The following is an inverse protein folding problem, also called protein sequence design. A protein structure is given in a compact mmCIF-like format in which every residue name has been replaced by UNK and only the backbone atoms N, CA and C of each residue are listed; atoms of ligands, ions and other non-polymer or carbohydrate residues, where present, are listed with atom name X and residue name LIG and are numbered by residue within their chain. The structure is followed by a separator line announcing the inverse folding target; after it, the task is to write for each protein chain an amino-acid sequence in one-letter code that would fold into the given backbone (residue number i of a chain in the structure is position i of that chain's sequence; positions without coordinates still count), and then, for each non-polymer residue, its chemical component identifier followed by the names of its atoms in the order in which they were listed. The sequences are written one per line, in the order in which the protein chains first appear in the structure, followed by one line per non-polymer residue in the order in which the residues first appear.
data_IF_700428979728
#
_entry.id   IF_700428979728
#
_cell.length_a   1.000
_cell.length_b   1.000
_cell.length_c   1.000
_cell.angle_alpha   90.00
_cell.angle_beta   90.00
_cell.angle_gamma   90.00
#
_symmetry.space_group_name_H-M   'P 1'
#
loop_
_entity.id
_entity.type
_entity.pdbx_description
1 polymer ?
#
# COMPACT_ATOMS: atom_id res chain seq x y z
N UNK A 1 27.56 82.61 20.73
CA UNK A 1 27.50 81.35 20.78
C UNK A 1 28.34 80.60 20.12
N UNK A 2 29.09 79.98 20.21
CA UNK A 2 30.32 78.99 19.64
C UNK A 2 29.86 77.31 19.92
N UNK A 3 29.06 76.51 18.97
CA UNK A 3 28.61 75.50 19.90
C UNK A 3 29.90 74.78 18.53
N UNK A 4 30.93 74.14 19.38
CA UNK A 4 31.47 72.65 18.73
C UNK A 4 31.35 71.58 17.84
N UNK A 5 31.51 71.44 16.55
CA UNK A 5 31.21 70.28 16.33
C UNK A 5 32.40 69.27 16.67
N UNK A 6 31.78 68.13 17.83
CA UNK A 6 32.57 67.00 17.85
C UNK A 6 32.74 66.17 16.33
N UNK A 7 33.31 65.88 15.55
CA UNK A 7 33.26 64.83 14.83
C UNK A 7 34.26 63.42 15.63
N UNK A 8 33.16 62.46 15.45
CA UNK A 8 33.67 60.77 15.65
C UNK A 8 33.86 60.16 14.51
N UNK A 9 35.61 59.70 14.57
CA UNK A 9 35.75 58.65 13.72
C UNK A 9 34.54 57.57 13.42
N UNK A 10 34.04 57.50 12.43
CA UNK A 10 33.78 55.92 11.75
C UNK A 10 34.80 54.87 11.29
N UNK A 11 34.80 54.19 12.49
CA UNK A 11 35.44 52.80 12.22
C UNK A 11 34.75 51.87 11.16
N UNK A 12 35.35 51.57 10.19
CA UNK A 12 35.23 50.62 8.95
C UNK A 12 35.52 49.27 9.77
N UNK A 13 34.16 48.51 9.99
CA UNK A 13 34.75 47.15 10.03
C UNK A 13 34.58 46.50 8.59
N UNK A 14 35.86 45.85 8.19
CA UNK A 14 35.44 44.77 7.12
C UNK A 14 35.45 43.91 7.31
N UNK A 15 34.64 43.18 6.33
CA UNK A 15 34.05 41.36 6.42
C UNK A 15 35.86 40.96 6.12
N UNK A 16 35.76 40.02 7.48
CA UNK A 16 36.48 39.02 7.17
C UNK A 16 36.17 37.95 5.88
N UNK A 17 37.20 37.67 5.15
CA UNK A 17 36.28 36.65 4.17
C UNK A 17 36.80 35.80 5.08
N UNK A 18 35.60 34.60 5.68
CA UNK A 18 35.46 33.17 5.92
C UNK A 18 36.15 32.41 5.07
N UNK A 19 37.14 31.89 5.04
CA UNK A 19 37.68 30.69 4.19
C UNK A 19 36.54 29.79 4.42
N UNK A 20 36.16 29.36 3.03
CA UNK A 20 35.24 28.51 2.50
C UNK A 20 36.10 26.85 3.00
N UNK A 21 35.03 26.55 4.38
CA UNK A 21 35.28 25.38 4.67
C UNK A 21 34.75 24.33 3.42
N UNK A 22 35.72 23.49 2.88
CA UNK A 22 35.39 22.37 2.34
C UNK A 22 33.86 21.71 2.88
N UNK A 23 32.17 21.78 2.35
CA UNK A 23 31.63 21.47 2.91
C UNK A 23 31.78 19.89 2.63
N UNK A 24 31.59 18.92 3.33
CA UNK A 24 31.46 17.64 3.11
C UNK A 24 29.93 17.33 2.99
N UNK A 25 29.82 17.70 1.50
CA UNK A 25 28.75 16.56 0.52
C UNK A 25 28.35 15.68 0.91
N UNK A 26 27.18 14.81 1.68
CA UNK A 26 27.22 13.98 1.72
C UNK A 26 26.65 13.04 0.45
N UNK A 27 27.54 12.19 0.08
CA UNK A 27 26.90 11.11 -1.60
C UNK A 27 25.63 10.96 -1.66
N UNK A 28 24.95 10.73 -0.24
CA UNK A 28 23.21 10.35 -0.02
C UNK A 28 22.23 11.65 -0.45
N UNK A 29 23.48 13.31 -0.60
CA UNK A 29 22.60 14.23 -0.96
C UNK A 29 22.72 14.40 -2.28
N UNK A 30 23.77 14.02 -3.15
CA UNK A 30 24.28 14.17 -4.88
C UNK A 30 22.53 13.85 -5.50
N UNK A 31 22.35 12.57 -4.38
CA UNK A 31 21.64 11.65 -5.55
C UNK A 31 19.99 12.23 -5.50
N UNK A 32 20.36 13.18 -4.51
CA UNK A 32 18.35 14.06 -4.65
C UNK A 32 18.61 15.51 -5.38
N UNK A 33 19.46 15.90 -6.23
CA UNK A 33 19.76 16.98 -7.03
C UNK A 33 20.07 16.34 -8.60
N UNK A 34 19.23 14.97 -8.89
CA UNK A 34 18.99 14.91 -9.68
C UNK A 34 18.19 16.17 -10.61
N UNK A 35 18.26 16.42 -11.68
CA UNK A 35 18.28 17.31 -12.39
C UNK A 35 16.53 17.61 -13.08
N UNK A 36 15.79 18.59 -12.51
CA UNK A 36 14.03 18.88 -12.69
C UNK A 36 13.85 19.12 -14.19
N UNK A 37 15.23 19.16 -15.40
CA UNK A 37 15.14 19.32 -16.32
C UNK A 37 14.85 18.21 -17.44
N UNK A 38 15.30 16.91 -16.57
CA UNK A 38 14.82 15.69 -18.14
C UNK A 38 13.23 15.97 -17.63
N UNK A 39 12.30 16.62 -18.42
CA UNK A 39 11.03 16.11 -18.74
C UNK A 39 11.13 14.66 -19.42
N UNK A 40 10.26 14.30 -18.46
CA UNK A 40 9.88 12.80 -18.75
C UNK A 40 9.08 12.98 -20.02
N UNK A 41 9.36 11.94 -20.90
CA UNK A 41 8.94 11.80 -22.39
C UNK A 41 7.74 11.67 -22.15
N UNK A 42 6.77 12.64 -22.75
CA UNK A 42 5.48 12.75 -22.98
C UNK A 42 4.61 11.66 -23.82
N UNK A 43 4.66 10.61 -23.37
CA UNK A 43 4.23 9.72 -23.72
C UNK A 43 2.73 10.49 -25.20
N UNK A 44 3.43 10.47 -26.67
CA UNK A 44 2.87 10.87 -27.53
C UNK A 44 1.58 10.27 -27.70
N UNK A 45 0.83 10.43 -27.44
CA UNK A 45 -0.98 9.65 -27.60
C UNK A 45 -1.32 9.94 -29.11
N UNK A 46 -1.90 8.91 -29.93
CA UNK A 46 -2.86 9.26 -31.39
C UNK A 46 -3.71 9.97 -31.24
N UNK A 47 -4.42 10.93 -31.89
CA UNK A 47 -5.54 11.44 -31.84
C UNK A 47 -6.88 10.24 -31.48
N UNK A 48 -6.63 9.62 -32.38
CA UNK A 48 -7.40 7.98 -32.41
C UNK A 48 -7.16 7.11 -31.23
N UNK A 49 -6.81 7.64 -29.78
CA UNK A 49 -6.65 6.33 -29.41
C UNK A 49 -7.84 5.78 -28.27
N UNK A 50 -8.30 4.79 -28.29
CA UNK A 50 -9.17 3.60 -27.59
C UNK A 50 -8.25 3.00 -26.87
N UNK A 51 -8.01 2.81 -25.61
CA UNK A 51 -7.59 1.56 -24.89
C UNK A 51 -8.72 0.56 -24.41
N UNK A 52 -10.02 0.95 -25.58
CA UNK A 52 -10.92 -1.01 -24.96
C UNK A 52 -10.67 -1.80 -26.51
N UNK A 53 -10.19 -1.19 -27.58
CA UNK A 53 -9.81 -2.23 -28.67
C UNK A 53 -9.06 -3.11 -28.30
N UNK A 54 -8.86 -4.98 -28.96
CA UNK A 54 -7.43 -5.22 -29.09
C UNK A 54 -6.39 -4.65 -29.61
N UNK A 55 -5.43 -5.18 -28.98
CA UNK A 55 -4.43 -4.83 -30.05
C UNK A 55 -4.28 -5.00 -31.64
N UNK A 56 -4.55 -5.83 -32.07
CA UNK A 56 -4.88 -6.12 -33.82
C UNK A 56 -5.51 -4.71 -34.36
N UNK A 57 -6.58 -4.53 -33.63
CA UNK A 57 -7.52 -2.80 -34.10
C UNK A 57 -7.08 -1.78 -33.94
N UNK A 58 -5.97 -1.78 -32.72
CA UNK A 58 -5.18 -0.25 -32.72
C UNK A 58 -4.12 0.08 -33.62
N UNK A 59 -4.91 0.43 -34.39
CA UNK A 59 -4.02 1.03 -35.53
C UNK A 59 -4.11 2.58 -35.55
N UNK A 60 -2.97 3.53 -35.99
CA UNK A 60 -2.36 4.62 -35.38
C UNK A 60 -2.79 5.29 -36.68
N UNK A 61 -2.42 6.77 -36.84
CA UNK A 61 -2.94 7.59 -37.87
C UNK A 61 -1.94 7.35 -39.07
N UNK A 62 -0.30 7.09 -38.85
CA UNK A 62 0.75 6.08 -39.58
C UNK A 62 0.59 4.90 -40.33
N UNK A 63 -0.45 4.34 -39.90
CA UNK A 63 -1.12 2.68 -39.67
C UNK A 63 -0.37 1.59 -38.94
N UNK A 64 0.50 2.19 -38.15
CA UNK A 64 1.31 1.28 -37.06
C UNK A 64 0.52 0.79 -36.08
N UNK A 65 0.73 -0.22 -35.57
CA UNK A 65 -0.14 -0.71 -33.95
C UNK A 65 0.25 0.29 -32.98
N UNK A 66 -0.35 0.96 -32.00
CA UNK A 66 0.17 1.39 -31.04
C UNK A 66 -0.01 0.62 -29.51
N UNK A 67 0.51 0.94 -28.82
CA UNK A 67 0.91 0.47 -27.42
C UNK A 67 0.03 1.54 -26.42
N UNK A 68 -0.33 0.55 -25.45
CA UNK A 68 -1.62 1.24 -24.62
C UNK A 68 -0.55 1.79 -23.42
N UNK A 69 -0.46 3.36 -22.77
CA UNK A 69 -0.31 4.08 -21.95
C UNK A 69 0.16 3.18 -20.81
N UNK A 70 0.81 3.14 -19.91
CA UNK A 70 1.07 2.38 -18.83
C UNK A 70 0.54 2.02 -18.04
N UNK A 71 -0.51 3.27 -17.92
CA UNK A 71 -1.64 3.34 -16.68
C UNK A 71 -3.00 2.81 -17.21
N UNK A 72 -3.08 2.57 -18.45
CA UNK A 72 -4.23 1.76 -19.22
C UNK A 72 -3.87 0.30 -19.09
N UNK A 73 -2.57 -0.30 -19.24
CA UNK A 73 -2.55 -1.67 -19.51
C UNK A 73 -2.33 -2.21 -18.10
N UNK A 74 -1.84 -1.00 -16.44
CA UNK A 74 -2.15 -1.42 -15.90
C UNK A 74 -3.38 -2.10 -15.01
N UNK A 75 -4.48 -1.05 -15.64
CA UNK A 75 -5.65 -1.16 -15.21
C UNK A 75 -6.54 -2.76 -16.17
N UNK A 76 -5.93 -2.43 -16.95
CA UNK A 76 -6.48 -3.73 -18.15
C UNK A 76 -5.53 -5.09 -17.39
N UNK A 77 -5.03 -5.25 -16.64
CA UNK A 77 -4.43 -6.47 -15.99
C UNK A 77 -4.76 -6.57 -14.47
N UNK A 78 -5.83 -7.96 -14.37
CA UNK A 78 -6.10 -8.56 -13.19
C UNK A 78 -5.33 -7.93 -12.13
N UNK A 79 -5.39 -8.03 -10.85
CA UNK A 79 -4.70 -8.29 -9.94
C UNK A 79 -5.09 -9.60 -9.32
N UNK A 80 -3.86 -10.68 -8.57
CA UNK A 80 -4.68 -11.75 -8.58
C UNK A 80 -5.78 -11.79 -6.77
N UNK A 81 -5.05 -10.52 -6.29
CA UNK A 81 -5.73 -10.66 -4.63
C UNK A 81 -6.57 -9.26 -4.86
N UNK A 82 -8.02 -9.36 -4.60
CA UNK A 82 -9.37 -8.81 -4.27
C UNK A 82 -8.71 -7.29 -3.77
N UNK A 83 -9.20 -6.34 -4.86
CA UNK A 83 -8.67 -5.32 -4.64
C UNK A 83 -10.00 -4.52 -3.20
N UNK A 84 -9.16 -3.55 -2.33
CA UNK A 84 -9.96 -2.90 -1.46
C UNK A 84 -11.01 -2.01 -2.46
N UNK A 85 -12.27 -2.00 -1.71
CA UNK A 85 -13.40 -1.48 -2.37
C UNK A 85 -13.39 -0.18 -2.78
N UNK A 86 -12.56 0.72 -1.89
CA UNK A 86 -12.69 2.52 -1.82
C UNK A 86 -11.75 2.94 -3.42
N UNK A 87 -10.92 2.16 -4.23
CA UNK A 87 -10.31 2.26 -5.39
C UNK A 87 -10.68 2.05 -6.32
N UNK A 88 -11.95 1.16 -6.06
CA UNK A 88 -13.12 1.15 -7.28
C UNK A 88 -14.56 1.89 -6.92
N UNK A 89 -14.97 1.98 -5.70
CA UNK A 89 -15.93 3.20 -5.78
C UNK A 89 -15.68 4.46 -6.51
N UNK A 90 -14.73 4.68 -7.08
CA UNK A 90 -14.32 5.91 -7.21
C UNK A 90 -14.07 6.12 -8.75
N UNK A 91 -13.53 4.60 -9.21
CA UNK A 91 -12.69 4.95 -11.00
C UNK A 91 -14.18 4.36 -11.59
N UNK A 92 -13.58 5.33 -13.01
CA UNK A 92 -14.93 6.10 -13.99
C UNK A 92 -14.34 5.03 -15.28
N UNK A 93 -13.17 4.20 -15.28
CA UNK A 93 -12.78 3.28 -15.89
C UNK A 93 -13.23 2.55 -17.13
N UNK A 94 -13.89 2.07 -18.14
CA UNK A 94 -14.52 0.85 -18.59
C UNK A 94 -13.35 -0.06 -19.20
N UNK A 95 -12.28 0.18 -19.31
CA UNK A 95 -10.93 -0.31 -19.32
C UNK A 95 -9.70 -1.59 -18.35
N UNK A 96 -10.82 -1.28 -17.00
CA UNK A 96 -10.90 -2.30 -16.01
C UNK A 96 -11.26 -3.85 -16.43
N UNK A 97 -10.32 -5.07 -15.85
CA UNK A 97 -10.71 -6.32 -15.90
C UNK A 97 -12.04 -6.46 -15.47
N UNK A 98 -12.73 -7.84 -15.81
CA UNK A 98 -14.22 -8.13 -16.20
C UNK A 98 -14.70 -8.53 -14.25
N UNK A 99 -13.52 -9.41 -14.07
CA UNK A 99 -13.39 -9.32 -12.42
C UNK A 99 -13.64 -7.47 -11.73
N UNK A 100 -13.07 -6.73 -11.94
CA UNK A 100 -12.57 -5.91 -11.00
C UNK A 100 -13.76 -5.13 -11.73
N UNK A 101 -15.07 -5.07 -12.72
CA UNK A 101 -15.33 -4.23 -12.90
C UNK A 101 -17.03 -4.59 -11.85
N UNK A 102 -17.42 -5.99 -12.38
CA UNK A 102 -17.96 -6.77 -11.44
C UNK A 102 -18.26 -6.60 -9.97
N UNK A 103 -16.70 -6.06 -9.06
CA UNK A 103 -16.53 -5.78 -7.57
C UNK A 103 -17.10 -4.19 -7.66
N UNK A 104 -16.38 -3.58 -8.79
CA UNK A 104 -16.72 -2.20 -8.98
C UNK A 104 -18.92 -1.88 -9.00
N UNK A 105 -18.92 -2.91 -9.71
CA UNK A 105 -20.85 -2.88 -9.77
C UNK A 105 -21.33 -2.97 -8.28
N UNK A 106 -21.13 -4.09 -7.54
CA UNK A 106 -21.30 -4.80 -6.25
C UNK A 106 -21.16 -3.65 -5.34
N UNK A 107 -20.24 -2.70 -5.21
CA UNK A 107 -19.70 -1.25 -4.59
C UNK A 107 -20.66 -0.53 -4.70
N UNK A 108 -20.96 0.26 -3.13
CA UNK A 108 -22.45 1.26 -2.92
C UNK A 108 -21.27 2.36 -3.46
N UNK A 109 -21.81 3.28 -4.33
CA UNK A 109 -21.22 4.75 -4.67
C UNK A 109 -21.16 5.30 -4.01
N UNK A 110 -19.84 6.41 -3.68
CA UNK A 110 -20.15 6.92 -2.76
C UNK A 110 -20.81 8.36 -2.95
N UNK A 111 -20.81 9.12 -1.54
CA UNK A 111 -21.11 10.30 -1.69
C UNK A 111 -20.18 11.79 -2.03
N UNK A 112 -20.91 12.53 -2.96
CA UNK A 112 -19.73 13.52 -3.32
C UNK A 112 -19.56 14.38 -1.86
N UNK A 113 -18.33 14.85 -1.17
CA UNK A 113 -17.95 15.39 -0.21
C UNK A 113 -17.07 16.93 -0.61
N UNK A 114 -17.43 17.96 -0.30
CA UNK A 114 -16.79 18.97 -0.41
C UNK A 114 -16.34 19.75 0.67
N UNK A 115 -14.90 20.31 1.00
CA UNK A 115 -14.70 21.23 2.24
C UNK A 115 -13.69 22.11 1.64
N UNK A 116 -13.50 23.17 2.53
CA UNK A 116 -12.04 24.24 2.35
C UNK A 116 -10.79 23.83 3.14
N UNK A 117 -9.87 23.94 1.79
CA UNK A 117 -8.72 24.01 2.43
C UNK A 117 -8.56 24.89 3.64
N UNK A 118 -7.92 24.64 4.89
CA UNK A 118 -7.69 25.55 6.33
C UNK A 118 -6.28 25.53 6.30
N UNK A 119 -5.17 24.39 5.62
CA UNK A 119 -4.28 24.83 6.29
C UNK A 119 -2.90 23.30 5.22
N UNK A 120 -2.43 24.51 4.49
CA UNK A 120 -1.28 23.72 3.70
C UNK A 120 -0.24 24.07 3.62
N UNK A 121 1.12 23.14 3.01
CA UNK A 121 2.46 23.11 3.22
C UNK A 121 2.71 22.84 4.10
N UNK A 122 2.07 22.18 5.74
CA UNK A 122 2.90 22.03 7.28
C UNK A 122 3.32 20.62 7.16
N UNK A 123 2.66 19.64 6.07
CA UNK A 123 2.35 18.50 5.91
C UNK A 123 3.40 17.84 4.55
N UNK A 124 3.98 17.04 4.31
CA UNK A 124 4.20 16.62 2.64
C UNK A 124 3.27 15.48 2.29
N UNK A 125 2.39 15.96 1.22
CA UNK A 125 1.60 15.78 0.51
C UNK A 125 0.02 15.16 1.37
N UNK A 126 -0.26 16.16 2.58
CA UNK A 126 -1.24 16.00 3.43
C UNK A 126 -1.52 17.73 3.41
N UNK A 127 -2.77 17.57 3.49
CA UNK A 127 -3.39 18.76 4.24
C UNK A 127 -4.98 18.91 5.05
N UNK A 128 -5.06 19.96 6.15
CA UNK A 128 -6.24 19.65 6.53
C UNK A 128 -7.49 20.44 6.41
N UNK A 129 -8.21 19.72 5.43
CA UNK A 129 -9.85 20.28 5.18
C UNK A 129 -10.65 19.72 5.72
N UNK A 130 -11.90 21.35 6.09
CA UNK A 130 -12.91 21.43 6.98
C UNK A 130 -14.02 20.89 6.20
N UNK A 131 -14.89 20.48 6.35
CA UNK A 131 -16.31 19.79 6.10
C UNK A 131 -16.99 19.77 6.61
N UNK A 132 -18.03 20.57 6.30
CA UNK A 132 -19.47 21.15 6.57
C UNK A 132 -20.16 20.52 6.81
N UNK A 133 -20.39 20.20 8.56
CA UNK A 133 -21.50 19.24 8.67
C UNK A 133 -22.68 20.15 9.36
N UNK A 134 -23.86 19.15 9.83
CA UNK A 134 -24.64 19.62 10.70
C UNK A 134 -25.00 18.49 11.86
N UNK A 135 -25.29 19.50 12.97
CA UNK A 135 -25.36 18.47 14.17
C UNK A 135 -27.17 19.13 15.06
N UNK A 136 -27.62 18.27 15.05
CA UNK A 136 -29.24 18.25 15.78
C UNK A 136 -29.12 18.91 17.07
N UNK A 137 -29.50 19.88 17.59
CA UNK A 137 -29.23 20.09 19.34
C UNK A 137 -30.84 19.42 19.62
N UNK A 138 -30.94 18.97 20.64
CA UNK A 138 -31.76 18.53 21.12
C UNK A 138 -32.91 19.10 21.75
N UNK A 139 -31.79 19.76 22.94
CA UNK A 139 -32.91 20.64 23.70
C UNK A 139 -33.12 21.51 22.97
N UNK A 140 -32.46 22.82 21.60
CA UNK A 140 -33.16 23.31 21.22
C UNK A 140 -33.69 23.17 20.21
N UNK A 141 -33.75 21.99 19.56
CA UNK A 141 -34.46 21.53 18.76
C UNK A 141 -34.34 22.14 17.14
N UNK A 142 -33.02 22.39 17.06
CA UNK A 142 -32.70 23.02 15.76
C UNK A 142 -31.02 22.69 15.43
N UNK A 143 -31.09 22.43 14.20
CA UNK A 143 -29.81 22.11 13.44
C UNK A 143 -29.12 23.45 13.63
N UNK A 144 -27.62 23.31 13.94
CA UNK A 144 -26.58 23.63 14.23
C UNK A 144 -25.24 23.53 13.46
N UNK A 145 -24.36 24.41 12.72
CA UNK A 145 -23.47 23.91 11.79
C UNK A 145 -22.34 23.04 12.89
N UNK A 146 -21.41 22.12 12.51
CA UNK A 146 -21.00 21.90 12.93
C UNK A 146 -19.87 21.01 11.90
N UNK A 147 -18.62 21.64 11.88
CA UNK A 147 -17.83 21.76 11.28
C UNK A 147 -16.52 20.46 11.02
N UNK A 148 -16.08 19.83 11.11
CA UNK A 148 -14.98 18.61 10.95
C UNK A 148 -14.14 18.52 10.20
N UNK A 149 -12.87 18.76 11.11
CA UNK A 149 -11.18 18.81 10.24
C UNK A 149 -10.81 17.28 10.09
N UNK A 150 -10.88 17.36 8.32
CA UNK A 150 -9.73 16.18 8.41
C UNK A 150 -8.55 16.41 7.85
N UNK A 151 -7.91 15.08 7.80
CA UNK A 151 -6.59 14.92 6.98
C UNK A 151 -6.90 14.35 5.66
N UNK A 152 -6.25 14.80 4.64
CA UNK A 152 -6.97 14.97 3.46
C UNK A 152 -5.30 14.50 2.36
N UNK A 153 -4.94 13.43 2.09
CA UNK A 153 -3.83 13.32 1.18
C UNK A 153 -3.94 13.96 -0.16
N UNK A 154 -3.02 14.77 -0.47
CA UNK A 154 -2.69 15.68 -1.33
C UNK A 154 -1.42 15.03 -2.76
N UNK A 155 -1.83 14.31 -3.66
CA UNK A 155 -0.30 13.61 -3.97
C UNK A 155 0.96 14.33 -4.70
N UNK A 156 0.42 15.49 -4.55
CA UNK A 156 1.33 15.86 -5.70
C UNK A 156 1.41 17.20 -5.23
N UNK A 157 0.99 17.81 -4.23
CA UNK A 157 0.75 19.03 -3.44
C UNK A 157 0.71 20.23 -4.13
N UNK A 158 -0.86 20.07 -4.60
CA UNK A 158 -1.16 21.26 -5.51
C UNK A 158 -2.34 22.33 -4.76
N UNK A 159 -2.48 21.79 -3.68
CA UNK A 159 -3.37 22.52 -2.50
C UNK A 159 -2.76 23.78 -1.75
N UNK A 160 -3.40 25.01 -2.21
CA UNK A 160 -3.58 26.13 -1.10
C UNK A 160 -4.67 26.55 -0.46
N UNK A 161 -3.73 27.24 0.60
CA UNK A 161 -4.99 27.54 2.02
C UNK A 161 -6.36 28.21 1.18
N UNK A 162 -7.32 28.40 1.41
CA UNK A 162 -8.31 28.74 0.65
C UNK A 162 -9.31 27.66 -0.48
N UNK A 163 -8.41 27.02 -0.90
CA UNK A 163 -9.15 25.79 -1.84
C UNK A 163 -10.28 25.45 -1.45
N UNK A 164 -11.46 25.18 -2.54
CA UNK A 164 -12.49 24.41 -2.47
C UNK A 164 -12.33 22.91 -2.70
N UNK A 165 -12.49 22.42 -2.25
CA UNK A 165 -12.12 20.66 -3.13
C UNK A 165 -13.48 19.86 -2.53
N UNK A 166 -13.30 19.04 -3.99
CA UNK A 166 -13.94 17.73 -3.74
C UNK A 166 -13.05 16.87 -3.19
N UNK A 167 -13.56 15.74 -2.33
CA UNK A 167 -13.26 14.90 -1.84
C UNK A 167 -13.66 13.00 -1.99
N UNK A 168 -12.44 12.19 -2.49
CA UNK A 168 -12.97 10.66 -2.58
C UNK A 168 -12.64 10.40 -0.97
N UNK A 169 -13.57 9.30 -0.34
CA UNK A 169 -13.17 8.23 0.84
C UNK A 169 -11.60 6.80 0.10
N UNK A 170 -10.54 7.42 0.71
CA UNK A 170 -9.47 6.43 0.18
C UNK A 170 -8.73 6.16 1.33
N UNK A 171 -9.09 4.98 2.37
CA UNK A 171 -7.51 5.28 3.07
C UNK A 171 -6.48 5.11 2.98
N UNK A 172 -5.34 5.98 3.27
CA UNK A 172 -3.58 5.98 2.25
C UNK A 172 -3.14 5.92 3.64
N UNK A 173 -3.45 6.50 4.94
CA UNK A 173 -2.85 6.30 6.00
C UNK A 173 -4.18 5.38 7.47
N UNK A 174 -3.29 5.84 8.61
CA UNK A 174 -3.95 5.50 9.40
C UNK A 174 -5.12 6.65 10.10
N UNK A 175 -4.61 7.71 9.79
CA UNK A 175 -5.22 8.67 10.12
C UNK A 175 -6.01 9.91 9.14
N UNK A 176 -5.25 9.17 7.45
CA UNK A 176 -5.64 9.78 6.24
C UNK A 176 -6.33 9.00 5.91
N UNK A 177 -7.88 9.11 5.83
CA UNK A 177 -9.21 8.65 5.28
C UNK A 177 -9.73 9.28 3.65
N UNK A 178 -9.18 10.32 3.51
CA UNK A 178 -9.80 11.18 2.25
C UNK A 178 -8.45 11.45 1.27
N UNK A 179 -9.01 12.00 0.07
CA UNK A 179 -8.08 12.02 -1.11
C UNK A 179 -8.70 12.74 -1.77
N UNK A 180 -7.71 13.84 -2.21
CA UNK A 180 -8.65 15.18 -3.13
C UNK A 180 -8.81 14.15 -4.29
N UNK A 181 -10.02 14.78 -4.65
CA UNK A 181 -10.57 14.55 -6.28
C UNK A 181 -10.29 15.42 -7.58
N UNK A 182 -10.40 16.86 -6.89
CA UNK A 182 -10.85 17.76 -7.93
C UNK A 182 -10.56 19.38 -7.13
N UNK A 183 -10.15 19.86 -7.66
CA UNK A 183 -10.33 21.11 -6.96
C UNK A 183 -12.12 21.96 -7.34
N UNK A 184 -12.27 22.60 -6.73
CA UNK A 184 -13.98 23.08 -7.20
C UNK A 184 -13.81 24.44 -7.61
N UNK A 185 -13.04 25.35 -6.82
CA UNK A 185 -12.95 26.54 -6.85
C UNK A 185 -11.19 26.90 -6.39
N UNK A 186 -10.48 27.37 -6.76
CA UNK A 186 -8.94 27.73 -6.86
C UNK A 186 -9.41 28.85 -5.88
N UNK A 187 -8.02 29.15 -4.52
CA UNK A 187 -8.14 30.38 -4.47
C UNK A 187 -6.75 31.15 -4.44
N UNK A 188 -6.13 32.29 -5.36
CA UNK A 188 -5.27 32.34 -5.41
C UNK A 188 -4.56 32.44 -7.08
N UNK A 189 -3.80 31.62 -6.98
CA UNK A 189 -3.07 30.77 -8.19
C UNK A 189 -4.03 30.28 -8.86
N UNK A 190 -4.17 29.89 -10.12
CA UNK A 190 -5.05 29.49 -10.80
C UNK A 190 -4.48 28.15 -10.79
N UNK A 191 -5.47 26.96 -11.42
CA UNK A 191 -5.40 25.91 -12.01
C UNK A 191 -4.03 25.42 -12.53
N UNK A 192 -4.03 26.34 -13.76
CA UNK A 192 -3.02 25.74 -14.52
C UNK A 192 -1.57 25.90 -14.28
N UNK A 193 -1.31 26.84 -12.74
CA UNK A 193 0.14 27.30 -12.65
C UNK A 193 0.36 25.88 -11.56
N UNK A 194 -0.06 25.57 -11.36
CA UNK A 194 -0.06 24.09 -9.88
C UNK A 194 0.30 22.82 -10.90
N UNK A 195 0.84 21.85 -10.07
CA UNK A 195 1.06 20.21 -10.14
C UNK A 195 -0.65 19.79 -10.58
N UNK A 196 -0.74 19.05 -11.56
CA UNK A 196 -2.66 18.23 -11.76
C UNK A 196 -2.00 16.89 -10.57
N UNK A 197 -3.59 17.52 -10.08
CA UNK A 197 -4.30 16.17 -9.79
C UNK A 197 -4.48 14.86 -10.04
N UNK A 198 -3.88 13.78 -10.01
CA UNK A 198 -4.30 12.62 -10.29
C UNK A 198 -5.38 12.14 -10.11
N UNK A 199 -5.94 11.08 -11.60
CA UNK A 199 -7.37 10.76 -11.21
C UNK A 199 -7.65 9.23 -10.50
N UNK A 200 -8.74 8.86 -10.31
CA UNK A 200 -8.90 8.02 -9.48
C UNK A 200 -8.26 6.90 -9.86
N UNK A 201 -8.61 6.85 -11.14
CA UNK A 201 -8.04 5.46 -12.24
C UNK A 201 -6.57 5.66 -12.42
N UNK A 202 -5.70 6.83 -12.48
CA UNK A 202 -4.17 7.07 -12.14
C UNK A 202 -3.68 6.40 -10.95
N UNK A 203 -4.72 6.69 -9.61
CA UNK A 203 -4.48 6.59 -8.54
C UNK A 203 -4.20 4.31 -8.10
N UNK A 204 -5.60 4.43 -9.12
CA UNK A 204 -5.81 2.68 -9.44
C UNK A 204 -4.81 1.69 -10.17
N UNK A 205 -4.33 2.79 -10.68
CA UNK A 205 -3.08 2.43 -11.49
C UNK A 205 -1.61 2.18 -10.96
N UNK A 206 -1.63 3.48 -10.28
CA UNK A 206 -0.33 3.21 -9.10
C UNK A 206 -0.38 1.86 -8.00
N UNK A 207 -0.99 2.03 -7.31
CA UNK A 207 -1.83 1.15 -6.48
C UNK A 207 -1.57 -0.22 -7.14
N UNK A 208 -2.40 -0.35 -8.57
CA UNK A 208 -1.36 -1.50 -8.83
C UNK A 208 0.21 -2.03 -9.46
N UNK A 209 0.99 -1.06 -9.92
CA UNK A 209 1.87 -0.81 -10.31
C UNK A 209 2.63 -1.15 -8.82
N UNK A 210 2.45 -0.83 -7.65
CA UNK A 210 2.74 -0.85 -6.60
C UNK A 210 3.03 -2.97 -6.01
N UNK A 211 1.64 -2.76 -5.77
CA UNK A 211 1.21 -4.65 -5.62
C UNK A 211 1.81 -5.31 -6.91
N UNK A 212 2.31 -5.23 -8.23
CA UNK A 212 2.64 -5.82 -9.10
C UNK A 212 4.20 -5.92 -9.09
N UNK A 213 4.79 -4.86 -8.57
CA UNK A 213 6.17 -4.72 -8.22
C UNK A 213 6.08 -5.52 -6.98
N UNK A 214 5.62 -5.70 -5.75
CA UNK A 214 5.41 -6.09 -4.86
C UNK A 214 4.84 -8.05 -4.60
N UNK A 215 4.44 -7.99 -5.81
CA UNK A 215 4.03 -9.54 -6.31
C UNK A 215 5.07 -10.31 -7.14
N UNK A 216 6.19 -9.72 -7.88
CA UNK A 216 7.40 -9.84 -8.66
C UNK A 216 8.18 -10.08 -7.64
N UNK A 217 8.30 -9.42 -6.50
CA UNK A 217 9.27 -9.42 -5.59
C UNK A 217 9.20 -11.06 -4.90
N UNK A 218 7.80 -11.27 -4.63
CA UNK A 218 7.71 -12.31 -3.75
C UNK A 218 7.96 -13.75 -4.39
N UNK A 219 7.10 -13.36 -5.95
CA UNK A 219 7.84 -14.46 -6.96
C UNK A 219 9.24 -15.26 -7.15
N UNK A 220 9.58 -13.68 -7.15
CA UNK A 220 10.96 -13.97 -7.36
C UNK A 220 11.64 -14.25 -6.15
N UNK A 221 11.72 -13.91 -5.12
CA UNK A 221 12.10 -14.94 -3.63
C UNK A 221 10.95 -16.36 -3.16
N UNK A 222 10.51 -16.67 -3.92
CA UNK A 222 9.79 -18.10 -4.29
C UNK A 222 10.75 -19.18 -4.97
N UNK A 223 11.05 -18.80 -6.19
CA UNK A 223 11.96 -18.80 -6.93
C UNK A 223 13.17 -19.15 -6.83
N UNK A 224 13.37 -17.78 -5.91
CA UNK A 224 15.19 -18.61 -5.67
C UNK A 224 15.24 -19.14 -4.44
N UNK A 225 14.17 -19.81 -3.83
CA UNK A 225 14.40 -20.37 -2.80
C UNK A 225 13.80 -21.99 -3.44
N UNK A 226 13.31 -22.12 -4.61
CA UNK A 226 13.66 -23.30 -4.84
C UNK A 226 14.93 -23.21 -5.69
N UNK A 227 16.00 -22.43 -5.72
CA UNK A 227 17.45 -23.03 -6.28
C UNK A 227 17.85 -22.54 -7.20
N UNK A 228 16.83 -21.58 -8.14
CA UNK A 228 16.94 -20.92 -9.25
C UNK A 228 17.56 -19.89 -9.65
N UNK A 229 18.56 -20.08 -10.39
CA UNK A 229 20.18 -19.23 -10.32
C UNK A 229 19.57 -17.87 -11.21
N UNK A 230 18.92 -17.86 -11.98
CA UNK A 230 18.15 -16.57 -12.75
C UNK A 230 17.32 -15.85 -11.53
N UNK A 231 16.66 -16.14 -10.86
CA UNK A 231 15.98 -15.51 -9.63
C UNK A 231 16.95 -15.25 -8.59
N UNK A 232 17.97 -15.29 -8.66
CA UNK A 232 18.99 -15.25 -7.76
C UNK A 232 19.33 -13.90 -7.74
N UNK A 233 20.10 -13.87 -9.11
CA UNK A 233 20.72 -12.82 -10.06
C UNK A 233 19.86 -12.01 -10.46
N UNK A 234 18.63 -12.30 -10.51
CA UNK A 234 17.79 -10.79 -10.67
C UNK A 234 17.28 -10.20 -9.26
N UNK A 235 17.02 -10.62 -8.41
CA UNK A 235 16.87 -10.34 -7.11
C UNK A 235 18.41 -9.74 -6.69
N UNK A 236 19.76 -9.96 -6.82
CA UNK A 236 21.07 -9.24 -6.72
C UNK A 236 21.00 -8.04 -7.44
N UNK A 237 20.88 -8.07 -9.07
CA UNK A 237 20.56 -7.15 -9.41
C UNK A 237 19.55 -5.77 -9.56
N UNK A 238 18.98 -6.19 -8.56
CA UNK A 238 17.84 -5.16 -7.63
C UNK A 238 18.15 -5.16 -6.64
N UNK A 239 19.38 -5.10 -6.00
CA UNK A 239 19.61 -4.94 -4.44
C UNK A 239 18.88 -5.58 -3.54
N UNK A 240 18.48 -6.44 -3.83
CA UNK A 240 17.60 -7.37 -3.15
C UNK A 240 17.94 -8.58 -2.70
N UNK A 241 18.57 -8.98 -1.12
CA UNK A 241 18.91 -10.37 -0.87
C UNK A 241 18.00 -11.20 -0.66
N UNK A 242 18.61 -12.55 -1.62
CA UNK A 242 17.84 -13.41 -2.12
C UNK A 242 16.98 -14.37 -0.54
N UNK A 243 17.40 -14.36 0.26
CA UNK A 243 17.51 -15.34 1.98
C UNK A 243 18.56 -15.61 2.13
N UNK A 244 18.56 -16.13 3.26
CA UNK A 244 19.89 -16.97 4.02
C UNK A 244 19.67 -18.50 3.20
N UNK A 245 21.41 -18.83 3.22
CA UNK A 245 21.31 -20.02 2.22
C UNK A 245 20.48 -20.25 0.72
N UNK A 246 20.30 -19.57 0.20
CA UNK A 246 19.90 -19.54 -0.88
C UNK A 246 21.40 -19.40 -2.09
N UNK A 247 21.47 -20.78 -2.41
CA UNK A 247 22.64 -20.58 -3.30
C UNK A 247 22.25 -21.14 -5.06
N UNK A 248 22.88 -20.91 -5.66
CA UNK A 248 22.46 -21.56 -7.61
C UNK A 248 22.90 -23.20 -6.94
N UNK A 249 21.08 -23.47 -7.24
CA UNK A 249 21.36 -24.94 -7.88
C UNK A 249 21.03 -25.90 -6.18
N UNK A 250 21.16 -25.06 -5.55
CA UNK A 250 20.90 -25.81 -4.05
C UNK A 250 19.31 -25.49 -3.80
N UNK A 251 18.16 -26.39 -4.30
CA UNK A 251 16.97 -26.15 -3.98
C UNK A 251 16.58 -26.52 -2.65
N UNK A 252 15.51 -26.75 -2.76
CA UNK A 252 15.12 -27.30 -1.15
C UNK A 252 15.07 -28.16 -0.11
N UNK A 253 15.23 -29.36 -1.14
CA UNK A 253 15.51 -30.71 -0.56
C UNK A 253 16.95 -30.96 0.45
N UNK A 254 17.86 -30.10 0.25
CA UNK A 254 19.39 -30.38 0.90
C UNK A 254 19.08 -29.40 2.45
N UNK A 255 18.47 -28.36 2.59
CA UNK A 255 18.21 -27.51 3.54
C UNK A 255 16.90 -28.01 4.99
N UNK A 256 16.43 -29.26 4.50
CA UNK A 256 14.99 -29.77 5.13
C UNK A 256 15.90 -30.69 5.94
N UNK A 257 16.69 -31.10 6.12
CA UNK A 257 17.59 -32.62 7.27
C UNK A 257 18.42 -31.89 8.34
N UNK A 258 17.01 -31.43 9.27
CA UNK A 258 17.93 -30.74 10.73
C UNK A 258 17.72 -32.48 11.34
N UNK A 259 18.38 -32.81 12.30
CA UNK A 259 18.88 -33.96 12.67
C UNK A 259 18.28 -34.86 13.79
N UNK A 260 16.73 -34.02 13.26
CA UNK A 260 15.17 -34.87 13.92
C UNK A 260 14.51 -35.90 13.40
N UNK A 261 14.93 -35.82 11.99
CA UNK A 261 14.14 -36.40 10.88
C UNK A 261 12.50 -36.27 10.84
N UNK A 262 12.41 -35.09 10.65
CA UNK A 262 11.09 -34.67 10.22
C UNK A 262 10.86 -33.48 9.29
N UNK A 263 10.41 -33.95 8.27
CA UNK A 263 10.14 -32.61 7.13
C UNK A 263 9.41 -31.65 6.91
N UNK A 264 9.77 -31.01 7.78
CA UNK A 264 8.72 -29.96 7.44
C UNK A 264 8.81 -28.80 6.00
N UNK A 265 7.30 -28.63 5.87
CA UNK A 265 6.51 -29.14 4.57
C UNK A 265 6.52 -27.14 4.00
N UNK A 266 6.91 -26.33 2.68
CA UNK A 266 7.59 -25.32 3.50
C UNK A 266 6.36 -23.82 3.20
N UNK A 267 4.97 -25.19 3.50
CA UNK A 267 4.15 -23.62 4.01
C UNK A 267 4.48 -23.02 5.49
N UNK A 268 5.02 -23.71 6.14
CA UNK A 268 5.11 -23.63 7.47
C UNK A 268 6.03 -22.49 7.94
N UNK A 269 7.68 -23.12 6.69
CA UNK A 269 8.47 -21.73 7.23
C UNK A 269 9.08 -21.18 6.05
N UNK A 270 9.34 -19.84 6.56
CA UNK A 270 10.38 -18.64 5.46
C UNK A 270 9.93 -18.12 4.39
N UNK A 271 8.85 -17.62 4.39
CA UNK A 271 8.11 -16.93 3.26
C UNK A 271 7.11 -15.91 4.31
N UNK A 272 6.86 -15.51 5.18
CA UNK A 272 6.27 -14.76 6.17
C UNK A 272 7.64 -14.08 6.42
N UNK A 273 8.04 -12.93 6.48
CA UNK A 273 8.54 -11.92 7.08
C UNK A 273 8.72 -11.78 8.89
N UNK A 274 9.10 -12.93 9.28
CA UNK A 274 8.72 -13.41 10.88
C UNK A 274 8.94 -11.73 11.61
N UNK A 275 7.87 -11.42 12.00
CA UNK A 275 7.81 -10.97 13.26
C UNK A 275 8.40 -12.03 14.67
N UNK A 276 9.47 -12.26 14.02
CA UNK A 276 9.62 -13.27 15.23
C UNK A 276 11.07 -13.54 15.31
N UNK A 277 12.31 -12.86 14.59
CA UNK A 277 13.70 -13.34 14.47
C UNK A 277 13.84 -13.53 15.81
N UNK A 278 13.72 -14.53 16.70
CA UNK A 278 14.69 -15.08 17.78
C UNK A 278 15.99 -14.45 18.06
N UNK A 279 15.95 -13.59 18.33
CA UNK A 279 17.38 -13.10 18.55
C UNK A 279 18.18 -14.33 19.45
N UNK A 280 19.43 -14.61 19.53
CA UNK A 280 20.26 -15.55 20.25
C UNK A 280 19.79 -15.19 21.97
N UNK A 281 19.62 -16.66 22.32
CA UNK A 281 19.14 -16.57 24.20
C UNK A 281 20.22 -15.41 24.40
N UNK A 282 19.87 -14.66 25.17
CA UNK A 282 20.92 -13.39 26.10
C UNK A 282 21.54 -12.24 25.35
N UNK A 283 20.91 -11.99 24.45
CA UNK A 283 21.53 -10.83 23.97
C UNK A 283 19.81 -9.52 23.15
N UNK A 284 19.47 -8.96 24.31
CA UNK A 284 19.09 -7.57 23.34
C UNK A 284 19.82 -6.38 23.72
N UNK A 285 19.60 -5.04 22.87
CA UNK A 285 20.49 -4.42 23.36
C UNK A 285 19.27 -2.72 24.32
N UNK A 286 19.51 -2.49 25.32
CA UNK A 286 18.86 -1.30 25.89
C UNK A 286 17.72 -1.57 26.73
N UNK A 287 17.47 -2.71 27.53
CA UNK A 287 16.37 -2.58 27.90
C UNK A 287 15.93 -3.51 28.85
N UNK A 288 16.11 -3.38 30.65
CA UNK A 288 15.76 -3.93 31.55
C UNK A 288 14.51 -4.46 31.12
N UNK A 289 14.11 -5.84 30.86
CA UNK A 289 12.88 -6.40 30.79
C UNK A 289 13.24 -8.06 30.14
N UNK A 290 13.39 -8.92 31.80
CA UNK A 290 13.53 -10.09 31.16
C UNK A 290 12.45 -10.39 29.86
N UNK A 291 12.83 -11.24 28.69
CA UNK A 291 12.01 -11.49 28.53
C UNK A 291 10.64 -12.78 28.88
N UNK A 292 9.64 -12.15 28.83
CA UNK A 292 8.81 -12.83 29.72
C UNK A 292 8.70 -14.49 29.78
N UNK A 293 8.64 -15.10 30.45
CA UNK A 293 8.05 -16.35 30.41
C UNK A 293 6.73 -16.66 29.53
N UNK A 294 6.71 -17.74 28.78
CA UNK A 294 5.90 -18.03 27.88
C UNK A 294 4.23 -17.91 28.49
N UNK A 295 3.57 -16.60 27.51
CA UNK A 295 3.14 -16.48 28.58
C UNK A 295 1.39 -17.16 28.99
N UNK A 296 1.16 -17.69 30.38
CA UNK A 296 0.31 -18.72 31.02
C UNK A 296 -0.90 -19.25 29.97
N UNK A 297 -1.29 -18.12 29.46
CA UNK A 297 -2.52 -17.80 28.74
C UNK A 297 -2.34 -18.81 27.41
N UNK A 298 -0.87 -18.46 26.50
CA UNK A 298 -1.07 -19.17 25.56
C UNK A 298 -1.31 -20.24 25.70
N UNK A 299 0.03 -21.38 26.56
CA UNK A 299 -0.07 -22.65 26.96
C UNK A 299 -1.48 -23.28 27.58
N UNK A 300 -2.22 -22.34 28.34
CA UNK A 300 -3.70 -22.96 28.36
C UNK A 300 -4.56 -23.01 27.05
N UNK A 301 -4.45 -22.18 26.37
CA UNK A 301 -5.43 -21.83 25.15
C UNK A 301 -5.01 -23.09 23.71
N UNK A 302 -3.57 -23.84 24.20
CA UNK A 302 -3.11 -24.75 23.19
C UNK A 302 -3.76 -26.00 23.70
N UNK A 303 -3.41 -26.13 24.85
CA UNK A 303 -4.19 -26.96 25.81
C UNK A 303 -5.87 -27.44 25.45
N UNK A 304 -6.80 -26.21 25.62
CA UNK A 304 -8.03 -26.25 25.30
C UNK A 304 -7.91 -26.57 23.69
N UNK A 305 -7.16 -26.23 22.88
CA UNK A 305 -7.36 -26.66 21.56
C UNK A 305 -7.31 -28.00 20.78
N UNK A 306 -6.16 -28.59 21.80
CA UNK A 306 -5.79 -30.02 21.98
C UNK A 306 -6.96 -30.80 22.31
N UNK A 307 -7.80 -30.53 23.66
CA UNK A 307 -8.94 -30.86 23.76
C UNK A 307 -10.32 -31.19 22.87
N UNK A 308 -10.62 -29.83 22.09
CA UNK A 308 -11.22 -29.68 21.33
C UNK A 308 -11.12 -30.54 20.30
N UNK A 309 -10.23 -30.58 19.38
CA UNK A 309 -9.70 -31.33 18.72
C UNK A 309 -9.55 -33.15 18.89
N UNK A 310 -9.27 -33.74 19.80
CA UNK A 310 -10.06 -34.36 20.13
C UNK A 310 -11.19 -35.36 20.77
N UNK A 311 -12.03 -34.28 21.26
CA UNK A 311 -13.28 -34.46 21.52
C UNK A 311 -13.87 -34.79 20.26
N UNK A 312 -13.82 -33.49 19.11
CA UNK A 312 -14.21 -33.90 16.99
C UNK A 312 -13.75 -34.90 16.76
N UNK A 313 -12.66 -35.06 17.31
CA UNK A 313 -12.13 -36.88 17.07
C UNK A 313 -12.82 -38.08 17.24
N UNK A 314 -13.82 -37.83 18.44
CA UNK A 314 -14.32 -38.32 19.38
C UNK A 314 -15.65 -39.08 18.80
N UNK A 315 -16.30 -37.61 18.75
CA UNK A 315 -17.51 -37.36 17.83
C UNK A 315 -17.64 -38.15 16.58
N UNK A 316 -16.51 -37.76 15.84
CA UNK A 316 -16.68 -38.13 14.36
C UNK A 316 -16.34 -39.87 14.19
N UNK A 317 -15.68 -40.24 15.41
CA UNK A 317 -15.65 -41.97 15.43
C UNK A 317 -17.29 -42.02 15.99
N UNK A 318 -17.89 -42.25 16.96
CA UNK A 318 -19.13 -41.88 17.19
C UNK A 318 -20.28 -42.23 16.47
N UNK A 319 -20.48 -41.17 15.63
CA UNK A 319 -21.29 -40.88 14.43
C UNK A 319 -21.17 -41.64 13.39
N UNK A 320 -19.50 -41.96 13.03
CA UNK A 320 -19.41 -43.32 11.60
C UNK A 320 -19.58 -44.79 12.60
N UNK A 321 -20.11 -44.92 14.01
CA UNK A 321 -20.29 -46.37 14.60
C UNK A 321 -21.82 -46.50 13.93
N UNK A 322 -22.54 -45.46 14.35
CA UNK A 322 -23.85 -45.17 14.71
C UNK A 322 -24.50 -45.49 13.04
N UNK A 323 -24.19 -44.70 12.14
CA UNK A 323 -23.87 -44.91 10.87
C UNK A 323 -23.63 -46.07 10.20
N UNK A 324 -22.94 -46.87 10.70
CA UNK A 324 -22.68 -48.26 10.14
C UNK A 324 -23.60 -49.38 11.24
N UNK A 325 -24.56 -48.65 12.42
CA UNK A 325 -25.44 -49.62 12.67
C UNK A 325 -26.81 -49.34 12.12
N UNK A 326 -27.23 -48.48 11.78
CA UNK A 326 -27.97 -48.34 10.61
C UNK A 326 -28.17 -48.42 9.78
N UNK A 327 -26.87 -48.82 9.05
CA UNK A 327 -26.58 -49.63 7.73
C UNK A 327 -27.12 -51.11 7.72
N UNK A 328 -26.63 -51.33 9.20
CA UNK A 328 -26.99 -53.01 9.73
C UNK A 328 -28.10 -53.25 9.60
N UNK A 329 -29.50 -52.21 10.67
CA UNK A 329 -29.80 -52.73 10.35
C UNK A 329 -31.15 -52.56 9.69
N UNK A 330 -30.83 -51.45 8.27
CA UNK A 330 -31.40 -51.16 6.71
C UNK A 330 -31.47 -52.75 6.29
N UNK A 331 -30.13 -53.43 6.46
CA UNK A 331 -30.11 -54.64 5.82
C UNK A 331 -30.50 -55.58 6.42
N UNK A 332 -30.43 -55.79 7.67
CA UNK A 332 -31.49 -56.74 8.12
C UNK A 332 -33.18 -56.68 8.10
N UNK A 333 -33.89 -55.28 8.10
CA UNK A 333 -34.88 -55.13 7.49
C UNK A 333 -35.04 -55.65 5.99
N UNK A 334 -34.48 -55.61 5.29
CA UNK A 334 -34.42 -55.73 3.83
C UNK A 334 -34.83 -57.28 3.50
N UNK A 335 -33.69 -57.89 4.51
CA UNK A 335 -33.73 -59.50 4.27
C UNK A 335 -34.80 -60.21 4.75
N UNK A 336 -35.61 -59.72 6.08
CA UNK A 336 -36.87 -60.13 6.73
C UNK A 336 -38.43 -59.65 5.58
N UNK A 337 -38.11 -58.95 4.88
CA UNK A 337 -38.93 -58.56 4.02
C UNK A 337 -38.92 -59.26 2.38
N UNK A 338 -38.07 -60.41 2.48
CA UNK A 338 -38.18 -60.76 1.26
C UNK A 338 -38.82 -62.37 1.63
#
# INVERSE_FOLDING_TARGET
MSRHALSLPFRTLAPSTRSLASQWTCRRCLATQADASSGAPTETVPANYDPTLPFSQRIGPDGQHYSLKKSDRLLKKPLKQRLPPQFLQHSTSEILHESERAMRDDTVRHKKIVGVVVNSGKMDKTVTVRINGQKWNTRIRKMFPDHIQHLVHDPNNSLVTGDVVELHRLKVSRKVEHVVASIVSPFGTPIESRPPIPTADERLAAYKEYRFKKLQRRELRVKAAEGKAEAIRALKNRGLNPGAGVEDGVGQLENAEDGDGQTKTPSEGAILGEKGQKLPEGVLPGGMREVGKIDDWSTEKKAEYRRLRAEESRNLSEAKEKEAELNQQDLETRNTSR
#
